data_IF_734354308790
#
_entry.id   IF_734354308790
#
_cell.length_a   1.000
_cell.length_b   1.000
_cell.length_c   1.000
_cell.angle_alpha   90.00
_cell.angle_beta   90.00
_cell.angle_gamma   90.00
#
_symmetry.space_group_name_H-M   'P 1'
#
loop_
_entity.id
_entity.type
_entity.pdbx_description
1 polymer ?
#
# COMPACT_ATOMS: atom_id res chain seq x y z
N UNK A 1 -25.62 -25.65 -13.30
CA UNK A 1 -24.62 -25.23 -12.46
C UNK A 1 -24.67 -26.99 -11.78
N UNK A 2 -23.18 -27.42 -11.92
CA UNK A 2 -23.37 -28.62 -10.89
C UNK A 2 -23.34 -28.70 -9.48
N UNK A 3 -23.58 -29.67 -8.63
CA UNK A 3 -23.99 -29.76 -6.87
C UNK A 3 -22.17 -29.33 -6.41
N UNK A 4 -21.29 -29.28 -7.31
CA UNK A 4 -19.89 -28.86 -6.89
C UNK A 4 -19.74 -27.33 -6.68
N UNK A 5 -19.93 -26.78 -8.35
CA UNK A 5 -20.03 -25.25 -8.54
C UNK A 5 -20.59 -24.47 -7.32
N UNK A 6 -22.12 -24.89 -7.12
CA UNK A 6 -22.85 -24.39 -5.96
C UNK A 6 -22.15 -24.42 -4.57
N UNK A 7 -21.68 -25.78 -4.37
CA UNK A 7 -20.76 -25.26 -3.06
C UNK A 7 -19.64 -24.30 -2.93
N UNK A 8 -18.87 -24.23 -4.16
CA UNK A 8 -17.87 -23.41 -4.14
C UNK A 8 -18.43 -21.94 -4.21
N UNK A 9 -19.03 -21.76 -4.52
CA UNK A 9 -20.06 -20.15 -4.68
C UNK A 9 -20.68 -19.79 -3.16
N UNK A 10 -21.09 -20.85 -2.91
CA UNK A 10 -21.74 -20.37 -1.61
C UNK A 10 -20.81 -20.14 -0.37
N UNK A 11 -19.33 -21.14 -0.64
CA UNK A 11 -18.43 -21.01 0.11
C UNK A 11 -17.55 -19.52 0.11
N UNK A 12 -17.38 -19.20 -1.08
CA UNK A 12 -17.00 -18.12 -1.70
C UNK A 12 -17.73 -16.78 -1.23
N UNK A 13 -19.16 -16.74 -1.16
CA UNK A 13 -19.50 -16.15 -0.77
C UNK A 13 -19.78 -15.93 1.40
N UNK A 14 -19.93 -16.67 1.78
CA UNK A 14 -19.50 -16.92 3.08
C UNK A 14 -18.06 -16.09 3.64
N UNK A 15 -17.72 -16.38 2.94
CA UNK A 15 -15.93 -16.14 2.76
C UNK A 15 -16.21 -14.23 2.94
N UNK A 16 -16.54 -13.94 1.96
CA UNK A 16 -16.57 -12.45 1.29
C UNK A 16 -17.40 -11.69 2.31
N UNK A 17 -18.82 -12.29 2.77
CA UNK A 17 -19.31 -11.75 4.12
C UNK A 17 -18.37 -11.52 5.40
N UNK A 18 -17.48 -13.01 5.64
CA UNK A 18 -17.21 -12.36 6.81
C UNK A 18 -15.99 -11.36 6.98
N UNK A 19 -15.11 -11.61 5.38
CA UNK A 19 -14.38 -10.42 5.26
C UNK A 19 -14.75 -9.01 5.50
N UNK A 20 -16.04 -8.41 4.71
CA UNK A 20 -16.17 -7.42 4.78
C UNK A 20 -16.75 -7.04 6.41
N UNK A 21 -17.81 -7.63 7.06
CA UNK A 21 -18.00 -7.63 8.39
C UNK A 21 -17.00 -7.50 9.01
N UNK A 22 -15.44 -8.18 9.07
CA UNK A 22 -14.51 -7.70 9.63
C UNK A 22 -13.97 -6.73 9.50
N UNK A 23 -14.06 -6.26 8.33
CA UNK A 23 -13.06 -5.30 7.97
C UNK A 23 -13.79 -3.94 8.57
N UNK A 24 -14.99 -3.60 8.32
CA UNK A 24 -15.82 -2.82 8.82
C UNK A 24 -15.79 -2.32 10.70
N UNK A 25 -15.36 -3.90 11.40
CA UNK A 25 -15.95 -3.85 12.76
C UNK A 25 -14.56 -3.78 13.24
N UNK A 26 -13.11 -4.01 12.47
CA UNK A 26 -11.83 -3.67 12.67
C UNK A 26 -11.72 -1.66 12.43
N UNK A 27 -12.41 -1.23 11.36
CA UNK A 27 -12.32 0.00 10.84
C UNK A 27 -12.92 1.10 12.64
N UNK A 28 -13.86 0.38 12.55
CA UNK A 28 -14.99 1.37 13.75
C UNK A 28 -14.62 0.63 15.02
N UNK A 29 -13.68 -0.43 15.57
CA UNK A 29 -13.80 -0.79 16.93
C UNK A 29 -12.18 -1.11 17.26
N UNK A 30 -11.81 -0.93 16.12
CA UNK A 30 -10.03 -1.23 16.44
C UNK A 30 -9.82 -2.99 16.67
N UNK A 31 -9.13 -3.47 15.93
CA UNK A 31 -8.58 -4.85 15.69
C UNK A 31 -8.82 -5.63 16.88
N UNK A 32 -7.79 -4.99 17.95
CA UNK A 32 -8.12 -5.64 19.69
C UNK A 32 -8.72 -5.73 20.25
N UNK A 33 -9.76 -4.96 19.88
CA UNK A 33 -11.40 -5.25 20.52
C UNK A 33 -12.20 -5.62 19.83
N UNK A 34 -12.21 -6.85 18.55
CA UNK A 34 -12.90 -7.31 17.86
C UNK A 34 -12.43 -8.70 18.44
N UNK A 35 -13.47 -9.76 18.17
CA UNK A 35 -13.44 -11.27 18.34
C UNK A 35 -14.04 -11.97 17.44
N UNK A 36 -13.59 -12.89 17.31
CA UNK A 36 -14.11 -14.00 16.11
C UNK A 36 -16.00 -13.82 16.66
N UNK A 37 -15.68 -13.95 17.56
CA UNK A 37 -17.70 -14.18 18.01
C UNK A 37 -18.79 -12.83 17.66
N UNK A 38 -17.88 -11.98 17.98
CA UNK A 38 -18.43 -10.26 17.24
C UNK A 38 -18.38 -10.15 15.70
N UNK A 39 -17.38 -10.85 14.96
CA UNK A 39 -18.00 -11.44 13.70
C UNK A 39 -19.15 -12.25 12.91
N UNK A 40 -18.51 -13.24 14.14
CA UNK A 40 -20.20 -14.41 13.61
C UNK A 40 -21.54 -13.70 14.48
N UNK A 41 -21.63 -12.99 15.45
CA UNK A 41 -22.63 -12.41 16.20
C UNK A 41 -23.34 -10.98 15.08
N UNK A 42 -22.07 -10.47 14.52
CA UNK A 42 -22.98 -9.50 13.07
C UNK A 42 -23.30 -9.93 11.92
N UNK A 43 -23.01 -11.15 11.67
CA UNK A 43 -23.58 -12.20 10.90
C UNK A 43 -24.48 -12.75 10.60
N UNK A 44 -24.88 -12.71 12.59
CA UNK A 44 -26.25 -13.73 12.57
C UNK A 44 -25.95 -15.15 12.32
N UNK A 45 -24.23 -15.64 12.44
CA UNK A 45 -23.97 -17.36 12.22
C UNK A 45 -23.27 -17.30 13.96
N UNK A 46 -23.26 -18.93 14.33
CA UNK A 46 -22.11 -19.79 15.79
C UNK A 46 -20.76 -19.11 14.75
N UNK A 47 -19.97 -18.83 15.87
CA UNK A 47 -18.48 -18.60 16.20
C UNK A 47 -17.96 -20.14 15.24
N UNK A 48 -18.71 -21.17 15.37
CA UNK A 48 -17.96 -22.08 14.76
C UNK A 48 -18.27 -22.43 13.06
N UNK A 49 -19.22 -21.70 12.68
CA UNK A 49 -19.35 -21.41 11.36
C UNK A 49 -17.90 -20.55 10.67
N UNK A 50 -17.65 -19.46 11.27
CA UNK A 50 -16.50 -18.50 10.68
C UNK A 50 -15.10 -19.57 11.29
N UNK A 51 -15.05 -20.56 12.09
CA UNK A 51 -14.08 -21.29 12.40
C UNK A 51 -13.77 -22.32 11.02
N UNK A 52 -14.71 -22.54 9.72
CA UNK A 52 -14.60 -23.32 8.67
C UNK A 52 -13.83 -22.53 7.76
N UNK A 53 -14.08 -21.18 7.53
CA UNK A 53 -13.14 -20.34 6.63
C UNK A 53 -11.91 -19.85 7.14
N UNK A 54 -11.93 -19.05 8.44
CA UNK A 54 -10.76 -18.85 9.26
C UNK A 54 -10.17 -19.41 10.30
N UNK A 55 -8.64 -19.71 10.52
CA UNK A 55 -8.41 -20.31 11.90
C UNK A 55 -8.89 -19.53 13.12
N UNK A 56 -8.39 -17.94 12.49
CA UNK A 56 -7.86 -17.08 13.70
C UNK A 56 -8.64 -15.77 12.90
N UNK A 57 -8.76 -14.69 14.23
CA UNK A 57 -8.98 -13.40 13.98
C UNK A 57 -7.42 -12.16 12.89
N UNK A 58 -6.56 -13.26 13.16
CA UNK A 58 -5.28 -12.61 12.39
C UNK A 58 -5.20 -12.96 10.94
N UNK A 59 -5.86 -14.43 10.69
CA UNK A 59 -5.92 -15.02 9.38
C UNK A 59 -6.72 -14.07 8.64
N UNK A 60 -8.17 -13.60 8.66
CA UNK A 60 -9.10 -12.71 7.93
C UNK A 60 -7.92 -11.29 7.89
N UNK A 61 -7.16 -10.76 9.25
CA UNK A 61 -6.56 -9.03 8.49
C UNK A 61 -5.98 -9.71 7.75
N UNK A 62 -4.93 -10.91 7.61
CA UNK A 62 -3.80 -11.03 6.98
C UNK A 62 -4.46 -11.36 5.15
N UNK A 63 -5.65 -12.17 5.40
CA UNK A 63 -6.32 -12.44 4.08
C UNK A 63 -7.19 -10.87 3.69
N UNK A 64 -7.63 -9.67 4.22
CA UNK A 64 -8.05 -8.51 3.95
C UNK A 64 -6.59 -7.46 3.36
N UNK A 65 -5.86 -7.47 4.16
CA UNK A 65 -4.79 -6.66 3.99
C UNK A 65 -3.83 -7.26 2.75
N UNK A 66 -4.05 -9.00 2.40
CA UNK A 66 -2.92 -9.28 0.85
C UNK A 66 -4.27 -8.68 -0.20
N UNK A 67 -5.53 -9.13 -0.03
CA UNK A 67 -6.48 -7.86 -1.16
C UNK A 67 -6.56 -6.59 -1.81
N UNK A 68 -6.34 -6.64 -0.12
CA UNK A 68 -5.48 -4.62 -0.78
C UNK A 68 -4.19 -4.65 -0.69
N UNK A 69 -3.34 -5.04 -1.00
CA UNK A 69 -1.92 -4.90 -1.46
C UNK A 69 -2.29 -5.81 -2.76
N UNK A 70 -2.98 -6.27 -3.55
CA UNK A 70 -2.90 -7.05 -4.75
C UNK A 70 -3.59 -6.19 -5.44
N UNK A 71 -4.30 -5.52 -4.88
CA UNK A 71 -5.13 -4.33 -5.85
C UNK A 71 -4.21 -3.06 -6.39
N UNK A 72 -3.42 -2.69 -4.73
CA UNK A 72 -2.28 -2.29 -5.15
C UNK A 72 -1.31 -2.12 -6.35
N UNK A 73 -0.94 -3.61 -5.93
CA UNK A 73 0.54 -4.08 -6.88
C UNK A 73 -0.34 -4.10 -8.46
N UNK A 74 -1.62 -4.66 -8.86
CA UNK A 74 -2.06 -4.96 -9.98
C UNK A 74 -2.45 -3.16 -10.53
N UNK A 75 -3.14 -2.27 -10.00
CA UNK A 75 -2.89 -0.57 -10.49
C UNK A 75 -1.89 -0.20 -10.53
N UNK A 76 -1.01 -0.64 -9.90
CA UNK A 76 0.80 0.38 -9.85
C UNK A 76 1.28 -0.76 -11.41
N UNK A 77 1.26 -1.71 -11.71
CA UNK A 77 2.26 -3.23 -12.47
C UNK A 77 1.20 -2.33 -13.70
N UNK A 78 -0.16 -1.88 -13.85
CA UNK A 78 -0.82 -1.58 -15.25
C UNK A 78 -0.54 -0.03 -15.46
N UNK A 79 -0.07 0.44 -14.74
CA UNK A 79 0.71 1.71 -14.58
C UNK A 79 1.94 2.10 -15.33
N UNK A 80 2.93 1.40 -15.29
CA UNK A 80 3.86 1.60 -15.87
C UNK A 80 3.84 1.42 -17.08
N UNK A 81 4.94 1.64 -17.72
CA UNK A 81 5.59 2.49 -19.04
C UNK A 81 7.29 2.26 -19.18
N UNK A 82 7.65 1.06 -19.95
CA UNK A 82 9.11 0.54 -19.81
C UNK A 82 9.50 1.29 -20.81
N UNK A 83 9.53 2.43 -21.60
CA UNK A 83 10.12 3.36 -22.22
C UNK A 83 10.34 4.37 -21.35
N UNK A 84 9.76 4.73 -20.90
CA UNK A 84 10.12 6.17 -19.93
C UNK A 84 9.95 5.85 -18.28
N UNK A 85 10.83 5.74 -17.57
CA UNK A 85 11.27 4.98 -16.21
C UNK A 85 10.41 6.74 -15.52
N UNK A 86 10.80 7.78 -15.63
CA UNK A 86 10.26 8.60 -14.54
C UNK A 86 8.72 8.75 -15.12
N UNK A 87 8.27 9.05 -16.31
CA UNK A 87 6.68 8.12 -16.57
C UNK A 87 6.34 7.47 -15.80
N UNK A 88 7.25 6.49 -15.87
CA UNK A 88 6.08 5.15 -14.96
C UNK A 88 6.39 5.38 -13.09
N UNK A 89 7.33 5.94 -13.17
CA UNK A 89 7.23 6.79 -11.48
C UNK A 89 6.04 7.68 -11.47
N UNK A 90 5.58 8.54 -12.32
CA UNK A 90 4.34 9.15 -12.08
C UNK A 90 3.40 8.54 -12.07
N UNK A 91 2.92 7.50 -13.07
CA UNK A 91 2.08 6.65 -13.31
C UNK A 91 1.78 6.50 -11.83
N UNK A 92 2.87 5.33 -11.41
CA UNK A 92 2.56 4.39 -10.13
C UNK A 92 2.52 5.22 -9.17
N UNK A 93 2.68 6.63 -8.86
CA UNK A 93 2.57 7.58 -7.53
C UNK A 93 1.08 8.22 -7.95
N UNK A 94 0.58 8.22 -8.93
CA UNK A 94 -0.92 8.35 -9.41
C UNK A 94 -1.79 7.37 -9.03
N UNK A 95 -1.10 6.19 -9.36
CA UNK A 95 -2.18 5.08 -8.99
C UNK A 95 -2.18 4.65 -7.68
N UNK A 96 -1.33 5.03 -6.75
CA UNK A 96 -0.90 4.75 -5.62
C UNK A 96 -1.69 5.69 -4.86
N UNK A 97 -2.42 6.86 -5.19
CA UNK A 97 -2.88 7.47 -4.61
C UNK A 97 -4.61 7.66 -4.83
N UNK A 98 -4.70 7.17 -6.03
CA UNK A 98 -5.94 6.70 -6.87
C UNK A 98 -6.61 5.44 -5.87
N UNK A 99 -5.66 4.17 -5.66
CA UNK A 99 -5.71 3.47 -4.91
C UNK A 99 -6.48 3.71 -3.52
N UNK A 100 -5.84 4.55 -2.61
CA UNK A 100 -6.19 4.72 -1.46
C UNK A 100 -7.29 5.66 -1.44
N UNK A 101 -7.49 6.76 -2.37
CA UNK A 101 -8.64 7.20 -2.74
C UNK A 101 -10.14 6.27 -2.77
N UNK A 102 -9.92 5.36 -3.94
CA UNK A 102 -10.97 4.74 -3.74
C UNK A 102 -11.00 3.80 -2.71
N UNK A 103 -10.17 3.46 -2.45
CA UNK A 103 -10.01 2.12 -1.00
C UNK A 103 -9.21 2.63 0.10
N UNK A 104 -10.31 3.40 0.27
CA UNK A 104 -9.81 3.78 2.28
C UNK A 104 -9.64 3.04 3.08
N UNK A 105 -11.00 2.10 3.59
CA UNK A 105 -11.45 0.98 4.16
C UNK A 105 -9.73 -0.18 4.07
N UNK A 106 -9.32 -0.31 2.89
CA UNK A 106 -8.04 -1.25 2.59
C UNK A 106 -7.14 -0.59 2.71
N UNK A 107 -6.75 1.11 2.44
CA UNK A 107 -5.23 1.71 3.05
C UNK A 107 -5.71 1.99 4.30
N UNK A 108 -6.39 1.65 5.46
CA UNK A 108 -6.42 2.09 6.16
C UNK A 108 -6.10 0.80 7.52
N UNK A 109 -6.46 -0.67 6.59
CA UNK A 109 -6.14 -1.83 7.38
C UNK A 109 -4.80 -2.54 6.80
N UNK A 110 -4.12 -1.84 5.34
CA UNK A 110 -2.90 -1.95 5.24
C UNK A 110 -1.70 -1.20 5.92
N UNK A 111 -2.14 0.40 6.08
CA UNK A 111 -0.84 1.07 6.93
C UNK A 111 -1.34 1.76 8.26
N UNK A 112 -2.72 1.63 8.50
CA UNK A 112 -2.92 2.46 9.85
C UNK A 112 -3.48 1.60 11.15
N UNK A 113 -3.65 0.30 10.80
CA UNK A 113 -4.29 -0.40 11.84
C UNK A 113 -3.13 -1.47 12.27
N UNK A 114 -2.99 -0.87 13.68
CA UNK A 114 -2.43 -1.82 14.74
C UNK A 114 -2.78 -3.11 14.76
N UNK A 115 -1.98 -3.95 14.17
CA UNK A 115 -2.10 -5.74 14.48
C UNK A 115 -1.01 -6.34 14.83
N UNK A 116 -0.92 -7.72 14.96
CA UNK A 116 0.58 -8.27 14.75
C UNK A 116 0.91 -8.32 13.46
N UNK A 117 2.37 -7.77 13.92
CA UNK A 117 2.89 -7.77 12.81
C UNK A 117 3.70 -8.72 13.01
N UNK A 118 3.47 -10.37 13.74
CA UNK A 118 4.44 -11.29 13.63
C UNK A 118 5.42 -11.87 12.85
N UNK A 119 6.42 -12.09 12.78
CA UNK A 119 7.02 -12.39 12.08
C UNK A 119 6.52 -12.39 9.86
N UNK A 120 6.46 -11.01 9.73
CA UNK A 120 6.93 -11.03 8.38
C UNK A 120 7.27 -12.16 7.64
N UNK A 121 8.36 -12.07 8.40
CA UNK A 121 8.67 -13.11 7.37
C UNK A 121 8.35 -15.26 7.66
N UNK A 122 7.64 -15.45 8.45
CA UNK A 122 7.28 -16.82 8.59
C UNK A 122 5.79 -16.99 7.74
N UNK A 123 5.35 -16.22 7.06
CA UNK A 123 4.30 -16.01 6.42
C UNK A 123 4.75 -15.97 4.81
N UNK A 124 3.80 -16.38 3.54
CA UNK A 124 3.80 -16.10 2.56
C UNK A 124 2.93 -14.83 2.14
N UNK A 125 2.20 -13.87 3.56
CA UNK A 125 1.54 -12.73 3.28
C UNK A 125 2.93 -11.54 2.88
N UNK A 126 3.90 -11.97 3.25
CA UNK A 126 5.14 -10.85 2.56
C UNK A 126 5.32 -10.40 1.46
N UNK A 127 4.88 -11.44 0.63
CA UNK A 127 5.16 -11.20 -0.55
C UNK A 127 4.26 -10.17 -1.89
N UNK A 128 3.56 -10.45 -1.15
CA UNK A 128 2.32 -8.72 -2.22
C UNK A 128 2.91 -7.65 -1.57
N UNK A 129 2.75 -7.05 -0.72
CA UNK A 129 3.47 -5.78 0.07
C UNK A 129 4.13 -5.64 -0.77
N UNK A 130 5.21 -6.45 -0.60
CA UNK A 130 6.83 -6.50 -0.86
C UNK A 130 6.94 -6.08 -2.81
N UNK A 131 5.83 -7.40 -3.27
CA UNK A 131 6.03 -7.00 -4.69
C UNK A 131 5.62 -5.20 -5.30
N UNK A 132 4.90 -4.56 -4.90
CA UNK A 132 4.31 -3.39 -4.72
C UNK A 132 5.83 -2.35 -4.53
N UNK A 133 6.88 -2.80 -3.45
CA UNK A 133 7.50 -2.15 -2.75
C UNK A 133 8.54 -2.40 -4.16
N UNK A 134 9.01 -3.26 -4.55
CA UNK A 134 9.89 -4.20 -5.42
C UNK A 134 9.54 -3.47 -6.84
N UNK A 135 8.52 -3.21 -7.32
CA UNK A 135 8.05 -2.54 -8.76
C UNK A 135 8.21 -1.08 -8.41
N UNK A 136 8.16 -0.40 -7.16
CA UNK A 136 9.02 0.82 -7.29
C UNK A 136 10.67 0.76 -7.48
N UNK A 137 10.72 0.25 -6.28
CA UNK A 137 12.91 -0.37 -6.42
C UNK A 137 12.95 -0.56 -7.87
N UNK A 138 12.67 -0.90 -8.38
CA UNK A 138 13.09 -1.58 -10.18
C UNK A 138 12.99 -0.66 -11.26
N UNK A 139 11.80 0.48 -10.95
CA UNK A 139 11.72 1.14 -11.82
C UNK A 139 12.65 2.58 -11.27
N UNK A 140 12.91 2.78 -9.90
CA UNK A 140 13.96 3.70 -9.48
C UNK A 140 15.42 3.10 -10.08
N UNK A 141 15.48 2.19 -10.23
CA UNK A 141 17.18 1.46 -10.74
C UNK A 141 17.32 1.55 -12.31
N UNK A 142 15.80 1.60 -13.03
CA UNK A 142 15.97 2.33 -14.00
C UNK A 142 15.85 3.86 -14.66
N UNK A 143 15.72 4.68 -13.81
CA UNK A 143 15.60 6.07 -13.38
C UNK A 143 17.84 6.08 -13.24
N UNK A 144 18.04 5.79 -12.32
CA UNK A 144 19.07 6.17 -12.13
C UNK A 144 20.25 5.11 -12.82
N UNK A 145 20.18 3.90 -14.03
CA UNK A 145 20.42 3.58 -15.26
C UNK A 145 20.30 4.04 -16.28
N UNK A 146 19.36 5.04 -16.59
CA UNK A 146 19.55 6.25 -17.58
C UNK A 146 20.27 7.75 -17.01
N UNK A 147 20.63 7.82 -15.57
CA UNK A 147 21.08 8.90 -15.51
C UNK A 147 20.12 9.97 -15.11
N UNK A 148 18.71 9.67 -14.38
CA UNK A 148 17.80 10.89 -14.38
C UNK A 148 17.66 10.77 -12.85
N UNK A 149 18.22 9.79 -12.19
CA UNK A 149 18.40 10.23 -10.65
C UNK A 149 19.91 9.80 -10.18
N UNK A 150 20.03 10.40 -9.13
CA UNK A 150 21.75 9.93 -8.67
C UNK A 150 21.84 8.63 -8.49
N UNK A 151 23.52 8.50 -8.52
CA UNK A 151 23.59 7.16 -7.93
C UNK A 151 23.67 6.96 -6.56
N UNK A 152 23.11 6.89 -5.39
CA UNK A 152 22.71 6.20 -4.10
C UNK A 152 21.75 4.73 -4.45
N UNK A 153 21.58 4.73 -2.58
CA UNK A 153 21.21 3.67 -2.22
C UNK A 153 19.45 3.69 -2.88
N UNK A 154 19.09 3.04 -3.53
CA UNK A 154 18.10 2.45 -4.07
C UNK A 154 17.08 2.34 -3.56
N UNK A 155 16.83 1.77 -1.72
CA UNK A 155 16.13 1.58 -1.10
C UNK A 155 15.90 3.22 -0.42
N UNK A 156 16.66 4.03 0.15
CA UNK A 156 16.70 4.94 0.26
C UNK A 156 16.09 5.97 -0.63
N UNK A 157 15.81 5.72 -1.75
CA UNK A 157 15.15 6.83 -2.89
C UNK A 157 14.01 6.34 -3.29
N UNK A 158 13.74 5.07 -3.39
CA UNK A 158 12.24 4.22 -3.25
C UNK A 158 11.36 4.34 -1.99
N UNK A 159 12.25 3.98 -0.59
CA UNK A 159 11.24 4.69 0.84
C UNK A 159 11.71 6.40 1.11
N UNK A 160 11.89 6.81 -0.12
CA UNK A 160 11.51 8.35 0.36
C UNK A 160 10.35 9.02 -1.24
N UNK A 161 10.17 8.43 -1.97
CA UNK A 161 9.21 8.40 -3.10
C UNK A 161 7.87 7.67 -2.15
N UNK A 162 8.49 6.76 -1.92
CA UNK A 162 6.82 6.03 -0.84
C UNK A 162 6.66 6.82 0.23
N UNK A 163 7.34 7.47 0.83
CA UNK A 163 6.89 8.55 2.51
C UNK A 163 6.34 9.56 1.48
N UNK A 164 6.70 10.09 0.33
CA UNK A 164 6.09 11.15 -0.38
C UNK A 164 4.82 11.60 -1.17
N UNK A 165 4.10 10.17 -2.01
CA UNK A 165 2.99 9.36 -2.03
C UNK A 165 2.15 9.25 -1.16
N UNK A 166 2.45 8.16 0.07
CA UNK A 166 1.85 8.20 1.56
C UNK A 166 1.41 8.93 2.24
N UNK A 167 2.40 10.47 2.35
CA UNK A 167 2.17 11.30 2.76
C UNK A 167 0.90 12.35 2.29
N UNK A 168 0.52 12.34 1.15
CA UNK A 168 -0.27 12.93 0.20
C UNK A 168 -1.54 11.69 0.61
N UNK A 169 -1.40 10.73 0.32
CA UNK A 169 -2.38 9.82 0.58
C UNK A 169 -3.00 10.04 1.94
N UNK A 170 -2.42 9.65 2.64
CA UNK A 170 -2.31 10.22 4.04
C UNK A 170 -3.44 11.19 4.54
N UNK A 171 -3.24 12.07 3.79
CA UNK A 171 -3.21 13.69 4.50
C UNK A 171 -4.80 13.65 3.59
N UNK A 172 -5.14 13.73 2.43
CA UNK A 172 -6.46 13.67 1.49
C UNK A 172 -7.23 12.84 2.46
N UNK A 173 -6.96 10.75 2.80
CA UNK A 173 -8.10 9.97 3.11
C UNK A 173 -8.61 10.89 4.87
N UNK A 174 -7.83 11.41 5.51
CA UNK A 174 -7.85 12.10 6.70
C UNK A 174 -8.41 13.60 6.78
N UNK A 175 -9.09 14.00 5.81
CA UNK A 175 -9.73 15.65 5.25
C UNK A 175 -9.08 15.92 5.61
N UNK A 176 -7.79 16.11 5.78
CA UNK A 176 -6.41 17.13 5.98
C UNK A 176 -6.51 17.80 4.99
N UNK A 177 -6.61 17.41 3.63
CA UNK A 177 -6.98 18.57 2.52
C UNK A 177 -7.43 19.82 2.56
N UNK A 178 -8.52 19.50 3.03
CA UNK A 178 -9.19 21.08 3.04
C UNK A 178 -8.73 22.44 3.40
N UNK A 179 -7.24 22.27 3.50
CA UNK A 179 -6.45 23.57 3.24
C UNK A 179 -6.78 24.00 2.04
N UNK A 180 -7.39 23.36 0.75
CA UNK A 180 -7.35 23.72 -0.26
C UNK A 180 -8.93 23.56 -0.86
N UNK A 181 -9.66 24.43 -1.44
CA UNK A 181 -10.91 23.55 -2.41
C UNK A 181 -10.77 22.37 -2.83
N UNK A 182 -11.92 21.57 -2.68
CA UNK A 182 -11.99 20.32 -3.70
C UNK A 182 -11.65 20.50 -4.95
N UNK A 183 -12.33 21.61 -5.61
CA UNK A 183 -11.90 21.70 -6.82
C UNK A 183 -10.25 21.17 -6.96
N UNK A 184 -9.24 22.00 -6.64
CA UNK A 184 -7.67 22.40 -6.21
C UNK A 184 -7.15 20.55 -6.36
N UNK A 185 -7.40 20.22 -5.31
CA UNK A 185 -6.92 18.35 -4.73
C UNK A 185 -6.47 18.04 -5.77
N UNK A 186 -7.26 17.49 -7.01
CA UNK A 186 -6.37 16.90 -8.30
C UNK A 186 -5.41 17.67 -8.63
N UNK A 187 -5.19 18.99 -8.64
CA UNK A 187 -3.85 19.54 -9.44
C UNK A 187 -2.94 19.78 -8.71
N UNK A 188 -3.13 19.82 -6.85
CA UNK A 188 -2.26 19.90 -6.52
C UNK A 188 -1.85 18.50 -5.86
N UNK A 189 -2.31 17.52 -6.06
CA UNK A 189 -1.68 16.04 -6.49
C UNK A 189 -0.79 16.04 -7.38
N UNK A 190 -0.94 16.33 -8.59
CA UNK A 190 -0.47 16.41 -9.53
C UNK A 190 1.14 17.20 -9.51
N UNK A 191 0.70 18.82 -9.40
CA UNK A 191 2.00 19.43 -9.07
C UNK A 191 2.69 19.03 -8.48
N UNK A 192 2.09 17.94 -7.33
CA UNK A 192 3.42 17.79 -6.06
C UNK A 192 4.35 16.30 -7.06
N UNK A 193 3.34 15.30 -7.13
CA UNK A 193 4.13 14.77 -7.94
C UNK A 193 5.03 14.85 -9.18
N UNK A 194 4.63 16.30 -9.66
CA UNK A 194 5.71 16.61 -11.14
C UNK A 194 7.12 17.40 -10.12
N UNK A 195 6.33 18.12 -9.48
CA UNK A 195 7.43 18.67 -8.24
C UNK A 195 8.36 18.08 -7.36
N UNK A 196 8.28 16.67 -6.93
CA UNK A 196 9.02 15.71 -6.64
C UNK A 196 9.94 14.78 -7.62
N UNK A 197 9.45 14.77 -8.67
CA UNK A 197 10.05 14.33 -9.69
C UNK A 197 10.88 15.76 -10.41
N UNK A 198 10.67 16.45 -10.31
CA UNK A 198 11.92 17.64 -11.13
C UNK A 198 12.91 18.01 -10.21
N UNK A 199 12.68 18.15 -8.82
CA UNK A 199 13.54 18.41 -7.68
C UNK A 199 14.72 17.63 -7.65
N UNK A 200 14.24 15.94 -8.21
CA UNK A 200 15.56 15.14 -8.55
C UNK A 200 15.83 14.82 -9.86
N UNK A 201 15.86 15.59 -11.09
CA UNK A 201 16.06 15.67 -12.34
C UNK A 201 17.18 16.36 -12.27
N UNK A 202 17.48 17.57 -11.34
CA UNK A 202 17.74 18.99 -11.57
C UNK A 202 19.31 18.26 -10.77
N UNK A 203 20.64 18.82 -11.60
CA UNK A 203 21.42 18.20 -10.97
C UNK A 203 22.52 18.51 -9.86
N UNK A 204 20.98 18.86 -8.81
CA UNK A 204 21.90 19.70 -7.88
C UNK A 204 22.59 18.73 -6.54
N UNK A 205 22.87 17.34 -7.28
CA UNK A 205 23.26 16.39 -6.36
C UNK A 205 24.87 16.62 -5.44
N UNK A 206 25.20 17.80 -5.47
CA UNK A 206 26.53 17.92 -5.45
C UNK A 206 26.73 18.22 -3.92
N UNK A 207 25.68 18.56 -3.15
CA UNK A 207 25.58 19.00 -1.96
C UNK A 207 25.54 17.62 -0.81
N UNK A 208 25.20 16.60 -1.87
CA UNK A 208 24.74 15.35 -1.12
C UNK A 208 25.80 14.65 -0.99
N UNK A 209 26.81 14.99 -2.32
CA UNK A 209 28.00 14.06 -2.58
C UNK A 209 29.05 14.22 -1.47
N UNK A 210 28.94 15.71 -1.24
CA UNK A 210 30.22 16.04 0.08
C UNK A 210 29.57 15.74 1.31
N UNK A 211 28.91 15.90 1.51
CA UNK A 211 28.02 15.37 2.98
C UNK A 211 28.13 14.01 3.40
N UNK A 212 28.44 13.16 2.09
CA UNK A 212 28.61 11.59 2.82
C UNK A 212 29.87 11.11 2.72
N UNK A 213 30.59 11.65 1.87
CA UNK A 213 32.20 11.77 1.59
C UNK A 213 32.89 12.11 3.10
N UNK A 214 32.62 13.31 3.64
CA UNK A 214 32.71 13.65 5.18
C UNK A 214 32.63 12.71 6.22
N UNK A 215 31.80 11.66 6.24
CA UNK A 215 31.44 10.99 7.18
C UNK A 215 32.30 9.41 7.11
N UNK A 216 32.81 9.41 5.92
CA UNK A 216 34.12 7.93 5.86
C UNK A 216 35.06 8.00 6.00
N UNK A 217 35.21 9.81 6.33
CA UNK A 217 36.71 10.12 6.67
C UNK A 217 36.93 9.79 7.98
N UNK A 218 36.32 9.84 8.83
CA UNK A 218 35.70 10.59 10.19
C UNK A 218 36.22 8.86 11.05
N UNK A 219 35.87 8.13 10.34
CA UNK A 219 36.12 6.20 10.93
C UNK A 219 36.99 5.66 10.64
N UNK A 220 38.67 6.64 10.74
CA UNK A 220 39.80 5.77 10.60
C UNK A 220 40.27 6.18 11.89
#
# INVERSE_FOLDING_TARGET
MGIKERKENEKSEMKELILKTAMKLFLDKGFNNITIRNIAEKIEYSPATIYLYFKNKDEILYTLRREGFEKLYELQKTSLNTNDPLKSLLKGGEAYISFALENPEYYDLMFMTRGPVKNIKETNFCDIGLKSYELLKNNVKECMTQGLFPRMDVDIVAFSLWSYVHGIASLIIRSRGIIFPEEQVNDMIKGSLDFMLKINHEKNWDIYNKSMNQKTELNI
#
